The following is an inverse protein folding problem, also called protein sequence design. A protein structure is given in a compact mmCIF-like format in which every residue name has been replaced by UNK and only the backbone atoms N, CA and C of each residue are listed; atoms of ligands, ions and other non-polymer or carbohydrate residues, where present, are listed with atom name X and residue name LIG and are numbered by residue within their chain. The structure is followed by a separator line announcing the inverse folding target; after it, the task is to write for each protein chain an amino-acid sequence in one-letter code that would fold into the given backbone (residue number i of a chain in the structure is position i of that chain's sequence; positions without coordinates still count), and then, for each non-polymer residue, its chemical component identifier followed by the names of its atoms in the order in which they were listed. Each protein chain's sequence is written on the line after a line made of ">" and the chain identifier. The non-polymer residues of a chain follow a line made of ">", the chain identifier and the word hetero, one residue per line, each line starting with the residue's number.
data_IF_519990776401
#
_entry.id   IF_519990776401
#
_cell.length_a   1.000
_cell.length_b   1.000
_cell.length_c   1.000
_cell.angle_alpha   90.00
_cell.angle_beta   90.00
_cell.angle_gamma   90.00
#
_symmetry.space_group_name_H-M   'P 1'
#
loop_
_entity.id
_entity.type
_entity.pdbx_description
1 polymer ?
#
# COMPACT_ATOMS: atom_id res chain seq x y z
N UNK A 1 -13.05 31.41 1.63
CA UNK A 1 -11.80 30.33 0.95
C UNK A 1 -11.96 28.96 1.46
N UNK A 2 -12.46 28.30 0.37
CA UNK A 2 -12.94 26.81 0.10
C UNK A 2 -11.34 26.21 0.46
N UNK A 3 -10.57 25.91 2.04
CA UNK A 3 -9.55 25.05 1.61
C UNK A 3 -9.66 23.57 1.20
N UNK A 4 -9.11 23.47 -0.21
CA UNK A 4 -9.12 22.12 -0.71
C UNK A 4 -8.62 21.37 0.28
N UNK A 5 -8.63 20.48 0.96
CA UNK A 5 -8.31 19.62 1.88
C UNK A 5 -7.47 18.90 1.16
N UNK A 6 -6.36 18.55 0.43
CA UNK A 6 -5.75 16.89 -0.34
C UNK A 6 -5.84 16.49 0.36
N UNK A 7 -5.88 15.16 -0.19
CA UNK A 7 -5.93 13.73 0.37
C UNK A 7 -4.94 13.62 1.28
N UNK A 8 -3.57 13.92 0.99
CA UNK A 8 -2.59 14.06 2.47
C UNK A 8 -2.94 14.70 3.24
N UNK A 9 -3.78 16.03 3.89
CA UNK A 9 -4.40 16.18 4.86
C UNK A 9 -5.58 15.58 5.59
N UNK A 10 -6.34 15.24 4.69
CA UNK A 10 -7.28 14.12 5.14
C UNK A 10 -6.88 13.07 5.59
N UNK A 11 -5.74 12.67 4.97
CA UNK A 11 -5.54 11.26 6.22
C UNK A 11 -4.35 11.72 6.70
N UNK A 12 -4.04 13.02 7.15
CA UNK A 12 -2.74 13.00 8.49
C UNK A 12 -4.32 13.48 9.33
N UNK A 13 -5.33 14.19 9.50
CA UNK A 13 -6.40 14.26 10.04
C UNK A 13 -6.99 13.50 10.78
N UNK A 14 -7.58 12.41 9.87
CA UNK A 14 -8.16 10.92 10.12
C UNK A 14 -6.76 10.34 11.04
N UNK A 15 -5.37 10.25 11.07
CA UNK A 15 -4.73 9.66 12.09
C UNK A 15 -4.62 9.91 13.02
N UNK A 16 -4.91 12.04 13.04
CA UNK A 16 -4.50 12.56 14.33
C UNK A 16 -5.83 12.02 15.31
N UNK A 17 -7.07 12.73 14.78
CA UNK A 17 -8.71 12.24 15.37
C UNK A 17 -8.49 10.29 16.02
N UNK A 18 -7.93 9.39 14.90
CA UNK A 18 -8.08 8.24 15.29
C UNK A 18 -6.82 7.83 16.63
N UNK A 19 -6.22 8.44 16.90
CA UNK A 19 -5.49 8.67 18.04
C UNK A 19 -5.74 9.36 18.90
N UNK A 20 -6.16 10.07 19.08
CA UNK A 20 -6.81 10.84 20.20
C UNK A 20 -8.66 10.41 20.53
N UNK A 21 -9.42 9.95 19.55
CA UNK A 21 -10.71 9.13 20.05
C UNK A 21 -10.10 7.91 20.63
N UNK A 22 -8.84 7.42 20.04
CA UNK A 22 -8.94 5.75 20.83
C UNK A 22 -8.47 6.13 22.08
N UNK A 23 -8.06 7.04 22.82
CA UNK A 23 -7.66 7.40 24.32
C UNK A 23 -9.68 7.25 25.23
N UNK A 24 -10.17 7.81 24.41
CA UNK A 24 -11.82 7.89 24.97
C UNK A 24 -12.95 7.65 24.63
N UNK A 25 -12.57 6.76 23.18
CA UNK A 25 -14.03 5.84 23.05
C UNK A 25 -14.59 5.29 23.51
N UNK A 26 -15.77 4.91 24.18
CA UNK A 26 -16.21 3.84 24.35
C UNK A 26 -16.17 2.19 23.73
N UNK A 27 -16.14 1.17 24.22
CA UNK A 27 -15.87 -0.02 23.44
C UNK A 27 -16.49 -0.57 22.30
N UNK A 28 -18.17 0.08 22.41
CA UNK A 28 -19.27 -0.29 21.44
C UNK A 28 -18.86 1.01 20.17
N UNK A 29 -18.19 2.11 20.51
CA UNK A 29 -18.07 3.00 19.18
C UNK A 29 -16.82 2.34 18.99
N UNK A 30 -15.63 2.12 19.35
CA UNK A 30 -14.92 1.33 18.68
C UNK A 30 -14.63 0.32 17.61
N UNK A 31 -16.02 -0.80 18.34
CA UNK A 31 -16.65 -1.82 17.42
C UNK A 31 -16.87 -1.44 16.27
N UNK A 32 -17.80 -0.42 16.48
CA UNK A 32 -18.57 0.37 14.85
C UNK A 32 -17.13 0.41 14.07
N UNK A 33 -16.05 1.41 14.09
CA UNK A 33 -15.27 1.82 13.80
C UNK A 33 -14.30 0.60 13.23
N UNK A 34 -14.16 -0.70 14.09
CA UNK A 34 -13.82 -2.12 13.30
C UNK A 34 -14.79 -2.98 12.54
N UNK A 35 -15.85 -2.40 12.78
CA UNK A 35 -16.94 -2.97 11.86
C UNK A 35 -16.74 -2.39 10.24
N UNK A 36 -16.39 -1.40 10.16
CA UNK A 36 -16.37 -1.05 9.20
C UNK A 36 -15.35 -0.84 8.42
N UNK A 37 -14.34 -0.91 9.12
CA UNK A 37 -12.67 -1.45 8.67
C UNK A 37 -12.76 -3.12 8.32
N UNK A 38 -13.36 -3.93 8.76
CA UNK A 38 -13.78 -4.86 7.97
C UNK A 38 -14.48 -5.16 6.52
N UNK A 39 -15.32 -4.72 6.50
CA UNK A 39 -16.04 -4.06 5.49
C UNK A 39 -15.47 -3.55 4.20
N UNK A 40 -14.35 -2.58 4.47
CA UNK A 40 -14.03 -1.86 3.79
C UNK A 40 -12.69 -2.85 3.02
N UNK A 41 -11.89 -3.17 4.05
CA UNK A 41 -11.00 -3.89 4.02
C UNK A 41 -11.68 -5.47 3.21
N UNK A 42 -12.21 -5.88 2.81
CA UNK A 42 -13.00 -7.25 2.25
C UNK A 42 -13.54 -6.27 0.55
N UNK A 43 -14.31 -5.13 0.88
CA UNK A 43 -14.46 -4.60 -0.19
C UNK A 43 -12.79 -4.26 -1.34
N UNK A 44 -12.18 -3.30 -0.81
CA UNK A 44 -10.52 -3.40 -0.97
C UNK A 44 -9.95 -4.93 -1.59
N UNK A 45 -10.13 -5.93 -0.98
CA UNK A 45 -9.76 -7.02 -1.16
C UNK A 45 -10.55 -7.65 -2.31
N UNK A 46 -11.54 -7.24 -2.66
CA UNK A 46 -12.23 -7.79 -4.05
C UNK A 46 -12.09 -6.49 -5.08
N UNK A 47 -11.51 -4.97 -5.05
CA UNK A 47 -11.52 -4.40 -5.84
C UNK A 47 -9.98 -4.47 -6.45
N UNK A 48 -9.14 -4.61 -5.84
CA UNK A 48 -7.54 -4.62 -5.90
C UNK A 48 -7.10 -5.32 -7.63
N UNK A 49 -7.58 -6.79 -7.48
CA UNK A 49 -7.53 -7.10 -8.40
C UNK A 49 -8.20 -6.99 -9.48
N UNK A 50 -9.21 -6.45 -9.67
CA UNK A 50 -10.09 -5.55 -10.73
C UNK A 50 -9.23 -4.42 -11.37
N UNK A 51 -8.78 -3.61 -10.41
CA UNK A 51 -7.96 -2.85 -10.68
C UNK A 51 -6.89 -2.74 -11.36
N UNK A 52 -6.00 -4.06 -10.98
CA UNK A 52 -5.16 -4.43 -11.62
C UNK A 52 -5.20 -4.65 -13.26
N UNK A 53 -6.39 -5.76 -13.59
CA UNK A 53 -6.87 -5.56 -14.81
C UNK A 53 -7.07 -4.53 -15.42
N UNK A 54 -7.91 -3.81 -15.00
CA UNK A 54 -8.54 -2.81 -15.53
C UNK A 54 -7.60 -1.49 -15.81
N UNK A 55 -6.39 -1.13 -15.29
CA UNK A 55 -5.17 -0.15 -15.45
C UNK A 55 -4.02 -0.60 -15.98
N UNK A 56 -3.74 -1.94 -15.59
CA UNK A 56 -2.34 -3.10 -16.71
C UNK A 56 -2.48 -3.22 -17.80
N UNK A 57 -3.91 -3.83 -18.27
CA UNK A 57 -3.95 -4.28 -19.42
C UNK A 57 -4.17 -3.74 -20.52
N UNK A 58 -5.04 -2.23 -20.29
CA UNK A 58 -4.71 -1.24 -21.45
C UNK A 58 -3.57 -0.86 -21.73
N UNK A 59 -2.80 -0.23 -20.53
CA UNK A 59 -1.41 0.34 -20.34
C UNK A 59 -0.32 -0.46 -20.94
N UNK A 60 -0.28 -1.78 -20.86
CA UNK A 60 0.71 -2.89 -21.78
C UNK A 60 -0.01 -2.46 -23.22
N UNK A 61 -1.06 -2.88 -23.61
CA UNK A 61 -1.88 -2.73 -25.00
C UNK A 61 -1.52 -1.27 -25.87
N UNK A 62 -1.03 -0.27 -24.71
CA UNK A 62 -0.90 0.98 -25.74
C UNK A 62 0.86 0.83 -25.99
N UNK A 63 1.69 0.28 -25.67
CA UNK A 63 3.01 -0.09 -25.46
C UNK A 63 3.42 -0.85 -27.29
N UNK A 64 2.31 -1.15 -27.72
CA UNK A 64 1.74 -1.43 -28.86
C UNK A 64 2.81 -3.04 -29.52
N UNK A 65 3.24 -3.30 -30.69
CA UNK A 65 3.76 -4.28 -31.27
C UNK A 65 5.55 -4.44 -30.64
N UNK A 66 5.91 -3.73 -30.07
CA UNK A 66 7.26 -3.64 -28.97
C UNK A 66 7.04 -3.84 -27.34
N UNK A 67 5.69 -3.73 -27.26
CA UNK A 67 5.28 -4.05 -25.80
C UNK A 67 5.99 -5.51 -24.91
N UNK A 68 6.10 -6.38 -25.69
CA UNK A 68 6.67 -7.60 -24.84
C UNK A 68 8.33 -7.35 -24.47
N UNK A 69 9.01 -6.85 -25.43
CA UNK A 69 10.61 -6.59 -25.76
C UNK A 69 10.51 -4.85 -24.45
N UNK A 70 9.88 -4.40 -24.81
CA UNK A 70 10.32 -3.42 -23.81
C UNK A 70 9.41 -3.75 -22.13
N UNK A 71 8.48 -4.37 -21.81
CA UNK A 71 8.16 -4.77 -20.70
C UNK A 71 8.96 -6.11 -20.09
N UNK A 72 10.00 -6.53 -21.25
CA UNK A 72 10.83 -8.37 -20.76
C UNK A 72 12.12 -6.93 -20.09
N UNK A 73 12.52 -5.64 -20.89
CA UNK A 73 13.56 -5.14 -20.50
C UNK A 73 13.52 -4.19 -19.18
N UNK A 74 12.50 -3.61 -18.83
CA UNK A 74 11.70 -2.85 -17.95
C UNK A 74 11.77 -3.73 -16.90
N UNK A 75 10.69 -5.00 -16.74
CA UNK A 75 10.94 -5.86 -15.56
C UNK A 75 12.34 -6.59 -15.10
N UNK A 76 13.09 -6.78 -16.59
CA UNK A 76 14.33 -7.06 -15.69
C UNK A 76 15.28 -5.74 -15.41
N UNK A 77 15.16 -4.93 -15.51
CA UNK A 77 15.68 -3.87 -14.96
C UNK A 77 15.38 -3.47 -13.67
N UNK A 78 13.85 -3.60 -13.85
CA UNK A 78 13.21 -3.27 -12.34
C UNK A 78 13.82 -4.60 -11.25
N UNK A 79 13.37 -5.60 -11.70
CA UNK A 79 13.85 -6.76 -10.97
C UNK A 79 15.50 -6.81 -10.49
N UNK A 80 16.53 -5.97 -11.20
CA UNK A 80 17.96 -5.93 -10.96
C UNK A 80 18.33 -5.01 -9.86
N UNK A 81 17.23 -3.54 -9.60
CA UNK A 81 17.43 -2.81 -9.30
C UNK A 81 16.54 -2.82 -7.63
N UNK A 82 15.62 -3.87 -7.67
CA UNK A 82 15.06 -4.28 -6.43
C UNK A 82 15.84 -5.09 -5.57
N UNK A 83 16.76 -6.29 -6.63
CA UNK A 83 17.89 -7.13 -5.77
C UNK A 83 18.89 -6.38 -5.35
N UNK A 84 19.77 -5.18 -6.23
CA UNK A 84 20.25 -4.34 -5.62
C UNK A 84 20.01 -3.55 -4.08
N UNK A 85 18.90 -2.96 -4.35
CA UNK A 85 18.77 -2.32 -3.55
C UNK A 85 18.42 -2.87 -2.16
N UNK A 86 17.44 -4.16 -2.33
CA UNK A 86 17.17 -5.60 -1.08
C UNK A 86 18.85 -5.71 -0.68
N UNK A 87 19.43 -5.77 -1.19
CA UNK A 87 21.39 -6.76 -0.86
C UNK A 87 21.58 -4.87 -0.25
N UNK A 88 21.46 -3.78 -0.39
CA UNK A 88 22.38 -2.85 0.08
C UNK A 88 21.55 -2.23 1.41
N UNK A 89 20.01 -2.95 1.40
CA UNK A 89 19.17 -2.42 2.55
C UNK A 89 19.85 -3.56 3.77
N UNK A 90 19.50 -4.62 2.89
CA UNK A 90 20.11 -5.85 3.82
C UNK A 90 21.45 -6.02 4.74
N UNK A 91 22.47 -5.61 4.37
CA UNK A 91 23.80 -5.23 4.55
C UNK A 91 23.75 -4.05 5.67
N UNK A 92 23.33 -3.14 5.29
CA UNK A 92 23.12 -1.77 6.01
C UNK A 92 22.23 -2.27 7.50
N UNK A 93 21.27 -2.54 7.27
CA UNK A 93 19.98 -3.14 8.44
C UNK A 93 20.65 -4.39 9.46
N UNK A 94 22.00 -4.81 8.84
CA UNK A 94 22.78 -5.83 9.54
C UNK A 94 24.09 -5.27 10.23
N UNK A 95 24.29 -4.51 9.57
CA UNK A 95 25.34 -3.31 10.20
C UNK A 95 25.08 -2.78 11.82
N UNK A 96 23.72 -2.13 11.19
CA UNK A 96 22.83 -1.05 12.04
C UNK A 96 22.27 -1.16 13.27
N UNK A 97 21.44 -2.49 12.69
CA UNK A 97 20.32 -2.76 14.08
C UNK A 97 20.96 -3.55 14.91
N UNK A 98 21.93 -4.43 15.29
CA UNK A 98 22.60 -4.92 16.11
C UNK A 98 22.73 -3.46 17.50
N UNK A 99 23.52 -2.34 16.85
CA UNK A 99 23.69 -1.70 17.82
C UNK A 99 22.12 -0.69 18.26
N UNK A 100 21.42 -0.76 17.08
CA UNK A 100 19.84 -0.05 17.68
C UNK A 100 19.34 -0.66 18.66
N UNK A 101 19.18 -2.02 18.39
CA UNK A 101 18.53 -2.87 19.36
C UNK A 101 18.98 -3.69 20.35
N UNK A 102 20.33 -3.34 21.27
CA UNK A 102 21.09 -3.69 22.17
C UNK A 102 20.13 -2.98 23.21
N UNK A 103 19.30 -2.44 23.26
CA UNK A 103 18.84 -1.29 24.41
C UNK A 103 17.63 -1.65 24.31
N UNK A 104 16.73 -2.35 23.26
CA UNK A 104 15.75 -2.90 23.69
C UNK A 104 16.16 -4.66 23.60
N UNK A 105 16.03 -5.17 25.19
CA UNK A 105 16.09 -6.93 25.21
C UNK A 105 14.73 -7.12 24.56
N UNK A 106 14.70 -8.57 24.32
CA UNK A 106 13.69 -9.36 23.21
C UNK A 106 12.43 -9.45 24.41
N UNK A 107 12.40 -8.62 25.70
CA UNK A 107 11.50 -8.22 26.55
C UNK A 107 10.07 -7.59 25.71
N UNK A 108 10.79 -6.38 24.81
CA UNK A 108 10.12 -5.42 24.17
C UNK A 108 9.27 -5.65 22.68
N UNK A 109 9.75 -6.93 21.60
CA UNK A 109 8.69 -7.71 21.00
C UNK A 109 7.87 -8.90 21.19
N UNK A 110 7.63 -8.90 23.06
CA UNK A 110 6.57 -9.41 23.75
C UNK A 110 5.37 -8.30 23.19
N UNK A 111 4.83 -8.14 22.12
CA UNK A 111 3.24 -7.45 22.01
C UNK A 111 2.94 -7.19 22.87
N UNK A 112 2.51 -6.00 23.87
CA UNK A 112 1.88 -5.90 25.04
C UNK A 112 0.90 -7.05 24.67
N UNK A 113 0.83 -7.79 26.12
CA UNK A 113 -0.29 -8.83 25.79
C UNK A 113 -1.52 -8.07 25.31
N UNK A 114 -2.15 -8.61 24.20
CA UNK A 114 -3.33 -7.95 23.19
C UNK A 114 -4.56 -7.77 24.12
N UNK A 115 -4.68 -7.19 25.35
CA UNK A 115 -6.05 -7.21 25.96
C UNK A 115 -7.15 -7.23 24.91
N UNK A 116 -7.93 -8.31 25.11
CA UNK A 116 -8.81 -8.79 24.07
C UNK A 116 -9.44 -8.10 23.06
N UNK A 117 -8.82 -8.48 22.42
CA UNK A 117 -9.30 -7.92 20.92
C UNK A 117 -10.28 -7.76 20.42
N UNK A 118 -11.25 -6.33 20.86
CA UNK A 118 -12.34 -6.36 20.35
C UNK A 118 -12.78 -6.38 18.99
N UNK A 119 -13.95 -7.34 18.59
CA UNK A 119 -13.95 -8.05 17.60
C UNK A 119 -14.98 -7.17 17.15
N UNK A 120 -15.25 -6.81 15.96
CA UNK A 120 -16.52 -6.05 15.01
C UNK A 120 -17.61 -6.79 15.38
N UNK A 121 -18.67 -5.97 14.78
CA UNK A 121 -20.31 -6.78 15.51
C UNK A 121 -20.23 -7.90 14.07
N UNK A 122 -20.02 -8.09 13.12
CA UNK A 122 -20.27 -8.58 12.04
C UNK A 122 -19.29 -8.57 10.99
N UNK A 123 -18.70 -9.48 10.27
CA UNK A 123 -17.89 -9.56 8.83
C UNK A 123 -18.91 -10.00 7.88
N UNK A 124 -18.36 -9.39 6.70
CA UNK A 124 -19.25 -9.67 5.36
C UNK A 124 -18.16 -10.15 4.65
N UNK A 125 -18.18 -11.55 4.33
CA UNK A 125 -17.05 -11.98 3.45
C UNK A 125 -17.55 -11.88 2.04
N UNK A 126 -16.58 -10.91 1.45
CA UNK A 126 -16.74 -10.73 -0.30
C UNK A 126 -15.16 -11.13 -0.57
N UNK A 127 -14.84 -12.45 -1.31
CA UNK A 127 -14.41 -12.99 -1.94
C UNK A 127 -13.92 -12.36 -2.83
N UNK A 128 -12.41 -12.30 -3.21
CA UNK A 128 -12.32 -11.82 -4.44
C UNK A 128 -12.38 -12.10 -5.46
N UNK A 129 -12.50 -11.70 -6.96
CA UNK A 129 -12.86 -12.64 -8.10
C UNK A 129 -11.86 -13.34 -8.78
N UNK A 130 -10.52 -12.96 -8.10
CA UNK A 130 -9.47 -13.84 -8.49
C UNK A 130 -8.20 -13.32 -7.50
N UNK A 131 -7.18 -14.33 -7.61
CA UNK A 131 -5.93 -13.48 -6.79
C UNK A 131 -4.95 -12.54 -7.88
N UNK A 132 -4.71 -11.56 -6.90
CA UNK A 132 -3.55 -10.53 -7.03
C UNK A 132 -3.00 -11.40 -8.46
N UNK A 133 -1.81 -12.08 -8.20
CA UNK A 133 -1.26 -12.72 -9.29
C UNK A 133 -1.35 -13.27 -10.55
N UNK A 134 -2.89 -13.79 -10.03
CA UNK A 134 -3.63 -14.15 -11.38
C UNK A 134 -4.07 -12.60 -12.38
N UNK A 135 -4.89 -11.97 -11.31
CA UNK A 135 -5.04 -10.63 -12.39
C UNK A 135 -4.35 -9.73 -12.64
N UNK A 136 -2.59 -9.87 -12.57
CA UNK A 136 -1.60 -9.59 -13.21
C UNK A 136 -1.25 -10.51 -14.23
N UNK A 137 -1.15 -11.57 -14.20
CA UNK A 137 -0.77 -12.55 -15.06
C UNK A 137 -1.93 -12.23 -16.37
N UNK A 138 -2.91 -12.02 -16.08
CA UNK A 138 -4.51 -11.70 -17.17
C UNK A 138 -4.28 -10.94 -17.80
N UNK A 139 -4.10 -9.70 -17.17
CA UNK A 139 -3.24 -8.35 -17.48
C UNK A 139 -2.49 -8.40 -18.81
N UNK A 140 -1.46 -9.35 -18.17
CA UNK A 140 -0.42 -9.34 -19.63
C UNK A 140 -0.87 -9.77 -20.47
N UNK A 141 -1.54 -11.32 -20.09
CA UNK A 141 -2.05 -12.00 -21.62
C UNK A 141 -3.07 -11.37 -22.40
N UNK A 142 -4.21 -10.33 -21.79
CA UNK A 142 -5.06 -9.49 -22.21
C UNK A 142 -3.79 -8.01 -22.81
N UNK A 143 -3.09 -7.75 -22.43
CA UNK A 143 -2.36 -6.47 -22.51
C UNK A 143 -1.15 -6.95 -24.08
N UNK A 144 -0.67 -7.77 -23.86
CA UNK A 144 0.34 -8.17 -24.71
C UNK A 144 -0.36 -8.95 -26.32
N UNK A 145 -1.85 -9.68 -26.07
CA UNK A 145 -2.60 -10.22 -26.97
C UNK A 145 -3.19 -9.11 -27.61
N UNK A 146 -3.75 -8.16 -27.20
CA UNK A 146 -4.51 -6.75 -27.88
C UNK A 146 -3.54 -6.27 -28.71
N UNK A 147 -2.17 -5.91 -28.18
CA UNK A 147 -0.76 -5.46 -28.55
C UNK A 147 -0.30 -6.41 -30.06
N UNK A 148 -0.42 -7.36 -29.97
CA UNK A 148 -0.35 -8.68 -30.79
C UNK A 148 -1.13 -8.55 -32.11
N UNK A 149 -2.58 -8.72 -31.82
CA UNK A 149 -3.24 -8.84 -33.16
C UNK A 149 -4.07 -7.47 -33.46
N UNK A 150 -3.57 -6.13 -32.71
CA UNK A 150 -3.98 -4.75 -32.92
C UNK A 150 -5.50 -4.73 -32.96
N UNK A 151 -6.35 -5.66 -31.63
CA UNK A 151 -7.56 -5.29 -31.92
C UNK A 151 -8.13 -4.28 -31.43
N UNK A 152 -9.22 -3.89 -31.87
CA UNK A 152 -9.80 -2.33 -31.50
C UNK A 152 -11.13 -2.91 -30.79
N UNK A 153 -11.72 -3.56 -30.51
CA UNK A 153 -12.96 -4.11 -30.05
C UNK A 153 -12.84 -4.60 -28.79
N UNK A 154 -12.01 -5.30 -28.62
CA UNK A 154 -11.57 -5.90 -26.83
C UNK A 154 -10.81 -4.26 -26.52
N UNK A 155 -9.85 -3.85 -27.38
CA UNK A 155 -9.31 -2.78 -26.36
C UNK A 155 -9.95 -1.64 -25.28
N UNK A 156 -11.51 -1.15 -26.59
CA UNK A 156 -12.46 -0.11 -26.87
C UNK A 156 -13.20 -0.82 -25.24
N UNK A 157 -13.44 -2.12 -25.01
CA UNK A 157 -13.98 -2.72 -24.12
C UNK A 157 -13.35 -2.45 -22.75
N UNK A 158 -12.36 -3.04 -22.83
CA UNK A 158 -10.78 -2.81 -21.21
C UNK A 158 -10.70 -0.84 -21.34
N UNK A 159 -10.46 -0.15 -22.25
CA UNK A 159 -11.08 1.08 -21.69
C UNK A 159 -12.05 1.49 -20.71
N UNK A 160 -13.17 1.56 -21.55
CA UNK A 160 -14.68 1.56 -20.60
C UNK A 160 -14.46 0.87 -19.44
N UNK A 161 -14.02 -0.26 -19.12
CA UNK A 161 -13.65 -1.03 -17.61
C UNK A 161 -12.70 -0.22 -16.88
N UNK A 162 -11.57 0.28 -17.39
CA UNK A 162 -10.57 0.95 -16.65
C UNK A 162 -11.46 2.49 -16.36
N UNK A 163 -12.17 3.14 -17.08
CA UNK A 163 -12.56 4.19 -16.54
C UNK A 163 -13.51 4.14 -15.67
N UNK A 164 -14.64 2.48 -16.06
CA UNK A 164 -15.59 2.59 -14.45
C UNK A 164 -14.98 2.75 -13.17
N UNK A 165 -13.43 1.65 -13.29
CA UNK A 165 -12.42 1.02 -12.55
C UNK A 165 -12.08 2.34 -12.01
N UNK A 166 -11.39 3.26 -11.85
CA UNK A 166 -11.22 4.83 -12.11
C UNK A 166 -12.16 5.70 -11.23
N UNK A 167 -13.44 5.22 -11.45
CA UNK A 167 -14.98 5.95 -11.24
C UNK A 167 -14.79 5.77 -9.81
N UNK A 168 -15.10 3.95 -9.68
CA UNK A 168 -15.30 3.77 -8.33
C UNK A 168 -14.12 3.54 -7.43
N UNK A 169 -12.62 4.11 -7.91
CA UNK A 169 -11.59 4.70 -6.96
C UNK A 169 -11.82 5.89 -6.45
N UNK A 170 -12.24 6.74 -7.42
CA UNK A 170 -12.52 8.44 -7.24
C UNK A 170 -13.93 8.79 -6.53
N UNK A 171 -14.09 7.96 -6.34
CA UNK A 171 -15.64 8.64 -5.90
C UNK A 171 -16.06 7.55 -4.50
N UNK A 172 -15.43 6.33 -4.40
CA UNK A 172 -15.93 5.62 -3.40
C UNK A 172 -14.02 5.56 -2.41
N UNK A 173 -13.29 4.69 -3.18
CA UNK A 173 -12.09 4.77 -2.27
C UNK A 173 -11.37 5.28 -1.62
N UNK A 174 -11.18 6.62 -2.95
CA UNK A 174 -10.49 7.72 -1.95
C UNK A 174 -11.26 8.56 -0.67
N UNK A 175 -12.94 9.14 -1.00
CA UNK A 175 -13.66 9.19 0.01
C UNK A 175 -13.25 8.59 1.18
N UNK A 176 -13.70 7.28 1.09
CA UNK A 176 -13.99 6.40 2.49
C UNK A 176 -12.17 6.06 3.11
N UNK A 177 -11.41 6.18 2.38
CA UNK A 177 -10.23 6.04 2.98
C UNK A 177 -9.77 5.89 4.43
N UNK A 178 -9.93 7.62 4.46
CA UNK A 178 -9.49 8.43 5.93
C UNK A 178 -10.66 8.01 7.01
N UNK A 179 -11.27 7.56 6.39
CA UNK A 179 -12.27 6.73 7.86
C UNK A 179 -11.69 5.25 8.16
N UNK A 180 -11.71 4.39 7.29
CA UNK A 180 -10.30 3.44 7.38
C UNK A 180 -9.54 3.76 8.00
N UNK A 181 -8.31 4.59 7.31
CA UNK A 181 -7.29 4.99 8.44
C UNK A 181 -7.64 5.27 9.90
N UNK A 182 -8.69 6.41 9.67
CA UNK A 182 -9.23 6.57 11.29
C UNK A 182 -9.46 5.23 12.06
N UNK A 183 -10.16 4.13 11.55
CA UNK A 183 -10.86 3.47 12.22
C UNK A 183 -9.26 2.02 12.61
N UNK A 184 -8.08 2.23 12.22
CA UNK A 184 -6.68 1.82 12.06
C UNK A 184 -6.39 2.04 13.34
N UNK A 185 -6.11 3.46 13.46
CA UNK A 185 -5.42 4.34 14.60
C UNK A 185 -5.96 4.19 15.71
N UNK A 186 -7.52 4.28 15.47
CA UNK A 186 -8.28 3.94 17.01
C UNK A 186 -8.31 3.15 17.59
N UNK A 187 -7.89 1.68 16.93
CA UNK A 187 -8.17 0.18 17.46
C UNK A 187 -6.58 0.01 18.01
N UNK A 188 -5.12 0.70 17.23
CA UNK A 188 -4.04 0.27 17.56
C UNK A 188 -3.86 1.81 18.89
N UNK A 189 -4.67 2.44 18.66
CA UNK A 189 -4.20 3.20 19.96
C UNK A 189 -5.30 2.57 21.53
N UNK A 190 -6.39 1.99 21.40
CA UNK A 190 -6.90 0.90 22.04
C UNK A 190 -6.47 -0.33 22.60
N UNK A 191 -5.82 -0.50 21.82
CA UNK A 191 -4.82 -1.78 21.84
C UNK A 191 -3.42 -1.63 22.66
N UNK A 192 -3.17 -0.11 22.84
CA UNK A 192 -1.48 0.48 23.51
C UNK A 192 -0.47 0.33 22.57
N UNK A 193 -0.76 -0.23 21.49
CA UNK A 193 0.37 -0.54 20.16
C UNK A 193 0.63 0.81 19.55
N UNK A 194 0.02 1.85 19.62
CA UNK A 194 0.56 3.28 18.66
C UNK A 194 1.72 3.68 19.08
N UNK A 195 2.15 3.76 21.06
CA UNK A 195 3.67 4.20 21.09
C UNK A 195 4.83 3.59 20.59
N UNK A 196 4.89 2.20 20.87
CA UNK A 196 5.26 1.05 20.23
C UNK A 196 5.63 1.37 19.01
N UNK A 197 4.46 1.08 18.16
CA UNK A 197 4.45 1.00 16.38
C UNK A 197 5.35 1.96 15.95
N UNK A 198 4.90 3.17 16.58
CA UNK A 198 5.56 4.56 16.35
C UNK A 198 7.00 4.51 16.48
N UNK A 199 7.13 4.28 17.63
CA UNK A 199 8.17 4.41 17.77
C UNK A 199 9.71 3.66 17.10
N UNK A 200 9.45 2.50 16.32
CA UNK A 200 9.91 1.31 15.82
C UNK A 200 10.06 2.45 13.71
N UNK A 201 8.63 2.68 13.57
CA UNK A 201 8.27 3.19 12.58
C UNK A 201 9.51 4.61 12.14
N UNK A 202 9.78 5.35 13.05
CA UNK A 202 10.40 6.38 13.10
C UNK A 202 11.98 5.94 13.13
N UNK A 203 12.00 5.60 13.68
CA UNK A 203 13.69 4.57 13.78
C UNK A 203 13.97 4.05 12.40
N UNK A 204 12.97 3.21 11.91
CA UNK A 204 12.70 2.38 10.60
C UNK A 204 12.82 3.44 9.57
N UNK A 205 11.95 4.71 9.22
CA UNK A 205 12.22 5.60 8.41
C UNK A 205 13.32 6.39 8.33
N UNK A 206 13.85 6.47 9.78
CA UNK A 206 15.48 7.33 9.51
C UNK A 206 16.21 6.34 8.62
N UNK A 207 16.43 5.10 9.39
CA UNK A 207 17.10 4.55 8.79
C UNK A 207 17.51 3.99 7.29
N UNK A 208 16.11 3.68 7.12
CA UNK A 208 15.90 4.09 5.18
C UNK A 208 16.17 5.14 4.46
N UNK A 209 15.75 6.19 5.14
CA UNK A 209 16.26 7.68 4.31
C UNK A 209 18.00 7.56 4.31
N UNK A 210 18.39 7.58 5.32
CA UNK A 210 19.99 7.47 5.27
C UNK A 210 20.46 6.54 4.62
N UNK A 211 20.14 5.28 4.49
CA UNK A 211 20.31 4.08 3.50
C UNK A 211 20.38 5.10 1.89
N UNK A 212 19.06 5.33 1.66
CA UNK A 212 18.66 6.00 0.23
C UNK A 212 19.73 7.19 0.10
N UNK A 213 19.74 8.23 0.69
CA UNK A 213 20.88 9.09 1.06
C UNK A 213 22.32 8.51 0.85
N UNK A 214 22.55 7.85 1.59
CA UNK A 214 24.04 7.17 1.05
C UNK A 214 24.16 6.59 -0.16
N UNK A 215 23.28 5.86 -0.88
CA UNK A 215 22.61 5.25 -2.01
C UNK A 215 22.96 6.74 -3.28
N UNK A 216 22.43 7.53 -2.76
CA UNK A 216 22.59 8.16 -3.80
C UNK A 216 23.43 9.58 -3.73
N UNK A 217 24.23 9.56 -2.73
CA UNK A 217 24.97 10.52 -3.05
C UNK A 217 26.23 10.46 -3.86
N UNK A 218 26.91 8.98 -3.92
CA UNK A 218 28.62 8.94 -5.03
C UNK A 218 28.51 9.31 -6.65
N UNK A 219 26.80 9.60 -6.83
CA UNK A 219 26.37 10.09 -8.02
C UNK A 219 26.90 11.73 -8.59
N UNK A 220 27.10 11.98 -7.42
CA UNK A 220 27.47 13.41 -7.06
C UNK A 220 28.35 14.23 -7.56
N UNK A 221 29.44 13.58 -7.23
CA UNK A 221 30.69 14.33 -7.26
C UNK A 221 31.54 13.81 -8.51
N UNK A 222 30.83 12.87 -9.19
CA UNK A 222 31.39 12.32 -10.56
C UNK A 222 30.93 13.10 -11.90
N UNK A 223 30.26 14.23 -11.40
CA UNK A 223 30.08 15.38 -12.84
C UNK A 223 30.57 16.86 -12.68
N UNK A 224 31.81 16.75 -12.12
CA UNK A 224 32.31 17.84 -11.70
C UNK A 224 34.15 17.68 -11.47
N UNK A 225 34.62 16.66 -12.34
CA UNK A 225 35.45 17.00 -13.09
C UNK A 225 35.59 16.56 -14.94
#
# INVERSE_FOLDING_TARGET
>A
MRFKFGLLARVLTAIIAGIGCGLFFPDWLTRIALTYNGLFGNFLSFVIPLLILGLVAPGIADLGARAGRLLLITAALAYAFTLFSGFGTFFTCRGVFPSLLQGESAAGTALPAVGEALRPYFTVDMPPLMGVMTALLMAFLLGLGMASIRSTQLKGVLYEFKAVIERVVARVLIPLLPFYIFGIFLNMTRSGQVAGILGVFVKLIVVIFLSLIHISEPTRHAQIS
#
